data_IF_040461547603
#
_entry.id   IF_040461547603
#
_cell.length_a   1.000
_cell.length_b   1.000
_cell.length_c   1.000
_cell.angle_alpha   90.00
_cell.angle_beta   90.00
_cell.angle_gamma   90.00
#
_symmetry.space_group_name_H-M   'P 1'
#
loop_
_entity.id
_entity.type
_entity.pdbx_description
1 polymer ?
#
# COMPACT_ATOMS: atom_id res chain seq x y z
N UNK A 1 2.43 4.71 18.17
CA UNK A 1 3.33 3.91 17.35
C UNK A 1 3.17 3.54 16.11
N UNK A 2 4.11 3.87 14.71
CA UNK A 2 3.80 3.19 13.14
C UNK A 2 3.93 1.85 13.10
N UNK A 3 3.70 1.67 12.20
CA UNK A 3 4.33 0.33 11.70
C UNK A 3 5.21 0.50 10.71
N UNK A 4 6.47 -0.14 10.34
CA UNK A 4 6.90 0.01 9.01
C UNK A 4 6.55 -0.22 7.60
N UNK A 5 6.18 -0.24 6.86
CA UNK A 5 5.63 -0.56 5.31
C UNK A 5 6.78 -1.21 4.73
N UNK A 6 6.16 -2.53 4.31
CA UNK A 6 6.65 -3.09 2.98
C UNK A 6 6.59 -2.83 1.98
N UNK A 7 7.86 -2.20 1.12
CA UNK A 7 7.20 -1.90 -0.35
C UNK A 7 7.99 -2.57 -1.81
N UNK A 8 7.17 -2.36 -2.49
CA UNK A 8 7.91 -2.94 -3.69
C UNK A 8 7.65 -1.37 -4.75
N UNK A 9 8.66 -1.57 -5.83
CA UNK A 9 8.84 -0.12 -5.97
C UNK A 9 9.64 -0.14 -7.52
N UNK A 10 9.48 1.06 -8.57
CA UNK A 10 9.97 0.78 -10.11
C UNK A 10 10.63 2.36 -9.63
N UNK A 11 12.13 2.30 -10.51
CA UNK A 11 12.33 3.60 -10.20
C UNK A 11 11.80 4.48 -11.90
N UNK A 12 11.62 5.73 -11.61
CA UNK A 12 11.56 6.84 -12.60
C UNK A 12 12.38 5.90 -14.29
N UNK A 13 11.99 6.16 -15.11
CA UNK A 13 12.42 6.04 -15.89
C UNK A 13 13.74 6.74 -16.38
N UNK A 14 13.69 8.18 -16.22
CA UNK A 14 14.66 8.99 -16.84
C UNK A 14 15.83 9.02 -15.30
N UNK A 15 15.32 8.54 -14.67
CA UNK A 15 16.74 8.43 -13.46
C UNK A 15 16.64 9.94 -12.92
N UNK A 16 15.79 10.94 -13.23
CA UNK A 16 15.89 11.98 -12.58
C UNK A 16 14.50 12.03 -12.00
N UNK A 17 14.36 11.90 -10.38
CA UNK A 17 12.63 11.52 -10.36
C UNK A 17 12.13 13.13 -9.64
N UNK A 18 10.62 13.42 -10.67
CA UNK A 18 10.08 14.40 -9.63
C UNK A 18 9.03 14.43 -9.21
N UNK A 19 8.10 13.51 -9.36
CA UNK A 19 7.09 13.33 -8.77
C UNK A 19 6.83 11.74 -8.32
N UNK A 20 6.02 11.49 -7.14
CA UNK A 20 5.85 9.75 -6.80
C UNK A 20 4.29 9.28 -7.27
N UNK A 21 4.11 8.38 -7.72
CA UNK A 21 2.96 7.69 -7.90
C UNK A 21 3.15 6.80 -6.15
N UNK A 22 1.63 6.47 -5.36
CA UNK A 22 1.96 5.65 -4.38
C UNK A 22 0.60 4.95 -4.80
N UNK A 23 0.84 3.36 -5.11
CA UNK A 23 -0.16 3.00 -5.18
C UNK A 23 -1.08 1.77 -4.07
N UNK A 24 -2.30 2.00 -3.47
CA UNK A 24 -2.43 1.19 -2.03
C UNK A 24 -3.30 0.52 -3.12
N UNK A 25 -3.04 -0.97 -2.34
CA UNK A 25 -4.11 -2.00 -2.77
C UNK A 25 -5.19 -2.21 -1.73
N UNK A 26 -6.19 -2.95 -2.58
CA UNK A 26 -7.07 -3.60 -1.64
C UNK A 26 -7.38 -4.38 -0.39
N UNK A 27 -8.42 -4.86 0.23
CA UNK A 27 -7.83 -6.08 0.90
C UNK A 27 -7.93 -6.99 0.63
N UNK A 28 -6.95 -7.86 1.26
CA UNK A 28 -7.03 -9.55 0.34
C UNK A 28 -5.51 -9.34 -0.51
N UNK A 29 -5.22 -7.70 -1.22
CA UNK A 29 -4.16 -7.88 -2.29
C UNK A 29 -2.83 -7.60 -1.94
N UNK A 30 -1.82 -7.17 -2.65
CA UNK A 30 -0.53 -7.20 -2.52
C UNK A 30 0.21 -5.83 -3.05
N UNK A 31 1.03 -5.82 -2.51
CA UNK A 31 1.29 -3.96 -3.55
C UNK A 31 2.22 -4.98 -4.88
N UNK A 32 3.02 -6.29 -4.93
CA UNK A 32 3.13 -6.64 -6.62
C UNK A 32 2.06 -6.62 -7.46
N UNK A 33 0.92 -7.04 -7.05
CA UNK A 33 -0.22 -6.78 -7.96
C UNK A 33 -0.54 -5.33 -8.44
N UNK A 34 -0.45 -4.35 -7.84
CA UNK A 34 -0.49 -3.13 -8.52
C UNK A 34 0.66 -2.78 -9.04
N UNK A 35 1.83 -2.61 -8.85
CA UNK A 35 2.86 -2.40 -9.19
C UNK A 35 3.10 -2.61 -10.91
N UNK A 36 2.73 -3.51 -11.03
CA UNK A 36 2.32 -4.18 -12.74
C UNK A 36 1.68 -2.70 -13.41
N UNK A 37 1.15 -1.93 -12.63
CA UNK A 37 0.91 -0.65 -13.60
C UNK A 37 1.65 0.31 -13.82
N UNK A 38 2.37 0.27 -13.09
CA UNK A 38 3.48 1.44 -13.46
C UNK A 38 4.86 1.28 -15.21
N UNK A 39 4.27 0.11 -15.39
CA UNK A 39 5.40 -0.10 -16.63
C UNK A 39 4.54 0.81 -17.91
N UNK A 40 3.13 0.94 -18.12
CA UNK A 40 2.50 1.35 -18.85
C UNK A 40 2.66 2.76 -18.66
N UNK A 41 1.91 2.86 -17.62
CA UNK A 41 2.12 4.47 -17.29
C UNK A 41 3.62 5.09 -17.24
N UNK A 42 4.95 4.36 -16.59
CA UNK A 42 6.28 5.22 -16.89
C UNK A 42 6.27 5.82 -18.27
N UNK A 43 5.75 4.79 -18.74
CA UNK A 43 5.79 5.65 -20.57
C UNK A 43 5.69 7.00 -20.94
N UNK A 44 4.14 7.62 -19.97
CA UNK A 44 4.06 8.52 -20.18
C UNK A 44 4.23 9.40 -18.76
N UNK A 45 5.09 8.96 -18.18
CA UNK A 45 5.36 9.95 -16.57
C UNK A 45 6.45 9.42 -16.32
N UNK A 46 7.80 9.77 -17.17
CA UNK A 46 9.29 9.40 -17.52
C UNK A 46 10.00 9.51 -15.67
N UNK A 47 9.54 10.75 -15.35
CA UNK A 47 10.55 11.29 -14.12
C UNK A 47 9.40 10.84 -13.00
N UNK A 48 8.79 9.91 -12.96
CA UNK A 48 8.16 9.19 -11.76
C UNK A 48 8.68 8.24 -11.67
N UNK A 49 8.39 8.09 -9.68
CA UNK A 49 8.96 6.97 -9.04
C UNK A 49 7.78 6.12 -8.66
N UNK A 50 7.02 4.65 -9.17
CA UNK A 50 6.16 4.31 -8.33
C UNK A 50 6.58 3.25 -7.20
N UNK A 51 5.73 3.65 -6.58
CA UNK A 51 6.03 2.74 -5.15
C UNK A 51 4.98 2.47 -4.63
N UNK A 52 4.28 0.76 -3.92
CA UNK A 52 3.39 0.44 -3.32
C UNK A 52 3.79 0.10 -2.20
N UNK A 53 3.10 0.32 -1.34
CA UNK A 53 3.35 -0.38 -0.05
C UNK A 53 2.73 -1.45 0.41
N UNK A 54 2.97 -2.84 1.10
CA UNK A 54 2.19 -3.90 1.88
C UNK A 54 1.30 -3.11 3.07
N UNK A 55 -0.03 -3.30 3.11
CA UNK A 55 -0.70 -2.94 4.09
C UNK A 55 -0.53 -4.08 5.38
N UNK A 56 -0.26 -3.47 6.62
CA UNK A 56 0.51 -4.18 7.54
C UNK A 56 0.23 -5.18 8.62
N UNK A 57 -0.72 -5.77 7.79
CA UNK A 57 -1.44 -7.01 8.82
C UNK A 57 -1.86 -8.18 7.73
N UNK A 58 -1.41 -9.31 8.20
CA UNK A 58 -1.80 -10.61 6.79
C UNK A 58 -3.06 -10.58 6.70
N UNK A 59 -3.97 -11.14 5.81
CA UNK A 59 -5.35 -11.31 5.69
C UNK A 59 -5.49 -12.83 5.61
N UNK A 60 -5.70 -13.18 6.61
CA UNK A 60 -6.15 -14.46 6.88
C UNK A 60 -6.34 -15.17 5.43
N UNK A 61 -6.88 -16.36 5.64
CA UNK A 61 -7.28 -17.32 4.79
C UNK A 61 -7.01 -17.12 2.79
N UNK A 62 -5.87 -16.21 2.52
CA UNK A 62 -5.49 -15.29 1.52
C UNK A 62 -4.25 -15.32 1.32
N UNK A 63 -3.29 -16.21 0.83
CA UNK A 63 -2.14 -16.29 0.54
C UNK A 63 -1.38 -15.11 -0.02
N UNK A 64 -0.20 -14.52 0.73
CA UNK A 64 0.42 -13.81 0.31
C UNK A 64 -0.47 -12.34 -0.08
N UNK A 65 -1.91 -12.42 0.52
CA UNK A 65 -3.06 -11.15 0.59
C UNK A 65 -2.67 -10.49 2.20
N UNK A 66 -2.63 -8.75 1.61
CA UNK A 66 -2.77 -8.33 3.08
C UNK A 66 -3.74 -7.16 3.06
N UNK A 67 -3.96 -6.65 4.36
CA UNK A 67 -5.13 -5.78 4.70
C UNK A 67 -4.69 -4.80 5.40
N UNK A 68 -5.55 -3.87 5.28
CA UNK A 68 -5.20 -2.40 6.26
C UNK A 68 -5.85 -2.11 7.71
N UNK A 69 -7.36 -2.78 7.52
CA UNK A 69 -7.64 -3.06 8.81
C UNK A 69 -8.41 -4.23 8.91
N UNK A 70 -9.15 -4.81 9.67
CA UNK A 70 -10.14 -5.47 9.37
C UNK A 70 -11.43 -5.43 9.24
N UNK A 71 -12.28 -5.85 8.64
CA UNK A 71 -13.73 -5.52 7.36
C UNK A 71 -15.07 -6.61 8.38
N UNK A 72 -15.46 -6.26 9.19
CA UNK A 72 -16.62 -6.83 10.14
C UNK A 72 -17.33 -7.99 9.23
N UNK A 73 -18.03 -7.42 7.68
CA UNK A 73 -19.07 -8.23 7.19
C UNK A 73 -17.99 -9.51 6.27
N UNK A 74 -16.98 -9.52 6.09
CA UNK A 74 -15.64 -10.13 5.69
C UNK A 74 -15.52 -11.78 6.58
N UNK A 75 -14.74 -10.65 7.83
CA UNK A 75 -13.82 -11.48 8.19
C UNK A 75 -14.48 -11.95 9.90
N UNK A 76 -15.54 -11.20 10.30
CA UNK A 76 -16.37 -11.27 11.70
C UNK A 76 -15.72 -10.66 12.81
N UNK A 77 -14.60 -9.82 12.20
CA UNK A 77 -13.94 -8.56 13.28
C UNK A 77 -14.93 -7.99 13.68
N UNK A 78 -14.89 -7.03 14.74
CA UNK A 78 -16.04 -6.06 16.10
C UNK A 78 -16.03 -4.79 15.02
N UNK A 79 -16.80 -3.74 14.79
CA UNK A 79 -16.64 -2.53 14.71
C UNK A 79 -15.40 -2.12 15.30
N UNK A 80 -15.59 -1.98 16.56
CA UNK A 80 -14.58 -1.48 16.86
C UNK A 80 -13.22 -1.91 16.89
N UNK A 81 -12.78 -3.05 16.40
CA UNK A 81 -11.42 -3.07 15.63
C UNK A 81 -10.81 -3.16 14.59
N UNK A 82 -12.27 -2.60 13.43
CA UNK A 82 -12.15 -1.94 12.36
C UNK A 82 -11.56 -0.80 12.51
N UNK A 83 -12.67 0.01 13.50
CA UNK A 83 -12.30 1.47 13.39
C UNK A 83 -10.76 1.67 14.14
N UNK A 84 -10.65 0.83 15.01
CA UNK A 84 -9.16 1.11 15.44
C UNK A 84 -7.78 0.62 14.34
N UNK A 85 -8.09 -0.49 13.77
CA UNK A 85 -7.50 -0.92 12.48
C UNK A 85 -7.22 0.21 11.84
N UNK A 86 -8.58 1.27 11.01
CA UNK A 86 -8.55 2.39 10.39
C UNK A 86 -7.67 3.54 10.99
N UNK A 87 -8.30 3.98 12.03
CA UNK A 87 -7.13 4.99 12.66
C UNK A 87 -5.62 4.33 12.65
N UNK A 88 -4.96 3.28 12.69
CA UNK A 88 -3.44 2.82 12.71
C UNK A 88 -3.52 2.29 11.53
N UNK A 89 -4.06 2.55 10.54
CA UNK A 89 -3.79 2.23 8.85
C UNK A 89 -3.54 3.99 8.88
N UNK A 90 -4.14 4.45 9.18
CA UNK A 90 -4.09 6.29 8.02
C UNK A 90 -2.99 6.68 9.23
N UNK A 91 -2.38 6.39 10.35
CA UNK A 91 -1.09 6.86 10.97
C UNK A 91 0.22 6.44 10.22
N UNK A 92 -0.51 5.12 10.44
CA UNK A 92 1.32 4.00 9.03
C UNK A 92 1.50 5.20 7.99
N UNK A 93 0.17 5.18 7.23
CA UNK A 93 0.16 5.76 5.79
C UNK A 93 0.93 6.95 6.17
N UNK A 94 0.51 8.18 6.59
CA UNK A 94 1.16 9.65 7.31
C UNK A 94 2.25 9.51 7.30
N UNK A 95 2.98 8.13 8.20
CA UNK A 95 4.19 8.17 8.42
C UNK A 95 5.20 7.61 6.69
N UNK A 96 4.62 6.98 6.35
CA UNK A 96 5.50 6.50 5.21
C UNK A 96 5.42 7.25 4.10
N UNK A 97 4.28 7.91 3.85
CA UNK A 97 3.95 9.36 2.92
C UNK A 97 5.26 10.66 3.45
N UNK A 98 5.56 10.61 4.63
CA UNK A 98 6.49 11.41 5.39
C UNK A 98 7.54 11.28 5.08
N UNK A 99 8.36 10.18 4.89
CA UNK A 99 9.36 9.42 4.93
C UNK A 99 9.60 9.63 3.50
N UNK A 100 9.11 9.22 2.91
CA UNK A 100 8.99 9.39 0.71
C UNK A 100 10.04 10.33 0.70
#
# INVERSE_FOLDING_TARGET
MTRVLQTERKESLSGSTRSAVVFLHGYGANAADLLGLADPLGEHLPDTLFIAPNAPEICNGIPMGFQWFPIPWIDESSEEESMRGMQAAVEDLNAFLDAL
#
